data_IF_633444859821
#
_entry.id   IF_633444859821
#
_cell.length_a   1.000
_cell.length_b   1.000
_cell.length_c   1.000
_cell.angle_alpha   90.00
_cell.angle_beta   90.00
_cell.angle_gamma   90.00
#
_symmetry.space_group_name_H-M   'P 1'
#
loop_
_entity.id
_entity.type
_entity.pdbx_description
1 polymer ?
#
# COMPACT_ATOMS: atom_id res chain seq x y z
N UNK A 1 19.90 -33.43 -44.70
CA UNK A 1 20.10 -35.02 -44.88
C UNK A 1 18.92 -35.45 -44.06
N UNK A 2 18.21 -36.56 -44.36
CA UNK A 2 16.95 -37.15 -44.13
C UNK A 2 15.62 -36.18 -43.15
N UNK A 3 14.86 -36.19 -44.62
CA UNK A 3 14.09 -36.96 -45.22
C UNK A 3 12.46 -37.07 -44.19
N UNK A 4 11.89 -36.21 -44.64
CA UNK A 4 10.27 -36.91 -44.98
C UNK A 4 9.53 -38.15 -45.25
N UNK A 5 8.96 -38.68 -44.59
CA UNK A 5 7.78 -39.71 -44.93
C UNK A 5 6.16 -39.18 -44.50
N UNK A 6 5.52 -38.68 -45.05
CA UNK A 6 4.20 -39.49 -44.48
C UNK A 6 3.51 -40.69 -45.33
N UNK A 7 2.76 -41.39 -44.51
CA UNK A 7 1.30 -42.62 -45.16
C UNK A 7 0.29 -43.04 -44.41
N UNK A 8 -0.72 -42.19 -44.68
CA UNK A 8 -2.13 -42.85 -44.10
C UNK A 8 -2.55 -43.74 -44.57
N UNK A 9 -3.90 -44.62 -44.11
CA UNK A 9 -4.49 -45.84 -44.67
C UNK A 9 -4.66 -47.06 -44.04
N UNK A 10 -4.73 -48.28 -43.79
CA UNK A 10 -6.67 -48.07 -43.90
C UNK A 10 -7.04 -49.25 -42.77
N UNK A 11 -8.03 -49.45 -42.38
CA UNK A 11 -8.95 -50.60 -42.12
C UNK A 11 -9.30 -52.60 -42.49
N UNK A 12 -9.20 -52.50 -40.85
CA UNK A 12 -9.55 -53.96 -40.96
C UNK A 12 -10.70 -54.04 -39.77
N UNK A 13 -11.63 -54.48 -39.85
CA UNK A 13 -12.74 -55.48 -38.96
C UNK A 13 -12.94 -56.86 -39.39
N UNK A 14 -12.52 -57.43 -37.96
CA UNK A 14 -12.94 -58.94 -38.35
C UNK A 14 -13.20 -59.10 -37.11
N UNK A 15 -14.76 -59.51 -37.09
CA UNK A 15 -15.89 -60.32 -35.89
C UNK A 15 -15.31 -62.04 -36.17
N UNK A 16 -15.75 -62.54 -34.88
CA UNK A 16 -15.59 -64.10 -35.19
C UNK A 16 -16.02 -64.03 -33.46
N UNK A 17 -17.87 -64.22 -33.85
CA UNK A 17 -18.32 -65.13 -32.44
C UNK A 17 -18.43 -66.12 -32.40
N UNK A 18 -18.05 -66.75 -31.14
CA UNK A 18 -18.38 -68.35 -30.81
C UNK A 18 -18.81 -68.14 -29.13
N UNK A 19 -20.09 -68.92 -29.21
CA UNK A 19 -21.13 -69.21 -27.31
C UNK A 19 -20.87 -71.04 -27.52
N UNK A 20 -20.27 -70.74 -26.67
CA UNK A 20 -19.69 -72.63 -26.01
C UNK A 20 -20.58 -72.93 -24.64
N UNK A 21 -21.52 -73.48 -24.51
CA UNK A 21 -22.43 -74.70 -23.16
C UNK A 21 -22.13 -74.22 -21.94
N UNK A 22 -23.00 -74.12 -20.87
CA UNK A 22 -23.40 -75.23 -19.42
C UNK A 22 -22.10 -75.53 -18.51
N UNK A 23 -23.35 -75.16 -17.93
CA UNK A 23 -23.67 -75.59 -16.52
C UNK A 23 -22.59 -75.80 -15.38
N UNK A 24 -23.00 -74.97 -13.99
CA UNK A 24 -23.17 -75.49 -12.75
C UNK A 24 -23.36 -73.83 -11.34
N UNK A 25 -24.33 -74.33 -10.68
CA UNK A 25 -24.95 -73.68 -9.50
C UNK A 25 -23.55 -72.80 -9.09
N UNK A 26 -23.90 -71.90 -8.19
CA UNK A 26 -24.33 -71.08 -7.39
C UNK A 26 -24.86 -69.26 -7.53
N UNK A 27 -26.41 -69.50 -6.51
CA UNK A 27 -26.51 -67.50 -6.17
C UNK A 27 -25.73 -67.46 -5.05
N UNK A 28 -24.97 -66.77 -5.07
CA UNK A 28 -24.36 -65.69 -3.80
C UNK A 28 -24.35 -64.42 -4.39
N UNK A 29 -25.71 -63.61 -4.12
CA UNK A 29 -26.38 -62.10 -4.27
C UNK A 29 -25.22 -61.87 -3.17
N UNK A 30 -24.09 -61.26 -2.89
CA UNK A 30 -23.14 -60.47 -2.51
C UNK A 30 -23.01 -59.11 -2.87
N UNK A 31 -24.24 -58.35 -2.11
CA UNK A 31 -23.98 -56.33 -2.20
C UNK A 31 -22.85 -56.14 -3.23
N UNK A 32 -23.49 -55.47 -3.97
CA UNK A 32 -22.72 -54.29 -4.78
C UNK A 32 -22.19 -53.27 -3.91
N UNK A 33 -21.92 -53.09 -3.10
CA UNK A 33 -21.32 -51.63 -2.37
C UNK A 33 -21.48 -50.79 -3.84
N UNK A 34 -22.82 -50.10 -3.54
CA UNK A 34 -22.60 -48.87 -4.06
C UNK A 34 -21.70 -47.87 -3.29
N UNK A 35 -20.49 -47.53 -3.72
CA UNK A 35 -19.95 -46.38 -3.62
C UNK A 35 -20.48 -45.18 -3.65
N UNK A 36 -21.25 -44.71 -2.98
CA UNK A 36 -21.75 -43.43 -2.64
C UNK A 36 -20.30 -42.40 -2.95
N UNK A 37 -19.92 -41.94 -4.36
CA UNK A 37 -19.35 -41.37 -4.81
C UNK A 37 -20.04 -39.89 -4.22
N UNK A 38 -19.24 -39.55 -2.95
CA UNK A 38 -19.61 -38.11 -2.40
C UNK A 38 -19.14 -36.95 -3.47
N UNK A 39 -20.86 -36.62 -4.37
CA UNK A 39 -20.07 -35.62 -5.32
C UNK A 39 -19.87 -34.30 -4.49
N UNK A 40 -18.54 -33.89 -4.68
CA UNK A 40 -17.96 -32.55 -4.06
C UNK A 40 -18.64 -31.36 -4.93
N UNK A 41 -19.26 -30.74 -4.20
CA UNK A 41 -19.72 -29.64 -4.72
C UNK A 41 -19.05 -28.33 -4.34
N UNK A 42 -18.31 -27.97 -5.78
CA UNK A 42 -17.56 -26.36 -5.99
C UNK A 42 -18.54 -25.43 -5.97
N UNK A 43 -18.08 -24.44 -5.79
CA UNK A 43 -18.95 -22.88 -6.32
C UNK A 43 -17.83 -22.43 -6.65
N UNK A 44 -17.77 -21.17 -7.10
CA UNK A 44 -17.10 -20.01 -7.47
C UNK A 44 -16.99 -19.18 -6.06
N UNK A 45 -15.81 -18.49 -5.74
CA UNK A 45 -16.07 -17.34 -5.14
C UNK A 45 -15.03 -16.34 -5.88
N UNK A 46 -15.35 -15.12 -5.59
CA UNK A 46 -14.19 -13.96 -6.50
C UNK A 46 -13.65 -12.87 -5.67
N UNK A 47 -13.27 -11.95 -5.91
CA UNK A 47 -12.82 -11.23 -5.07
C UNK A 47 -11.88 -9.83 -6.26
N UNK A 48 -11.37 -9.29 -4.89
CA UNK A 48 -10.50 -8.54 -5.34
C UNK A 48 -8.75 -8.55 -4.82
N UNK A 49 -8.04 -7.83 -5.37
CA UNK A 49 -6.77 -7.97 -4.80
C UNK A 49 -6.01 -6.53 -4.65
N UNK A 50 -5.67 -6.24 -3.90
CA UNK A 50 -4.77 -4.40 -4.11
C UNK A 50 -4.22 -4.03 -3.00
N UNK A 51 -3.14 -2.97 -2.93
CA UNK A 51 -2.69 -2.78 -1.94
C UNK A 51 -2.82 -0.75 -2.56
N UNK A 52 -1.59 -0.23 -2.47
CA UNK A 52 -1.37 0.95 -3.26
C UNK A 52 -1.76 1.10 -4.93
N UNK A 53 -1.49 -0.23 -5.39
CA UNK A 53 -2.41 -0.52 -6.81
C UNK A 53 -2.55 -1.96 -6.80
N UNK A 54 -2.82 -2.25 -7.82
CA UNK A 54 -3.20 -3.52 -8.48
C UNK A 54 -2.49 -4.49 -8.42
N UNK A 55 -2.52 -5.64 -7.38
CA UNK A 55 -1.95 -6.94 -7.22
C UNK A 55 -1.85 -7.94 -8.38
N UNK A 56 -1.20 -7.15 -9.46
CA UNK A 56 -1.63 -8.21 -10.93
C UNK A 56 -0.52 -8.92 -11.13
N UNK A 57 -0.79 -10.15 -11.63
CA UNK A 57 -0.27 -11.16 -11.49
C UNK A 57 0.28 -12.13 -10.44
N UNK A 58 -0.45 -11.37 -8.77
CA UNK A 58 -0.75 -12.03 -8.04
C UNK A 58 -0.90 -13.72 -7.64
N UNK A 59 -0.21 -14.30 -7.15
CA UNK A 59 -1.17 -15.68 -6.68
C UNK A 59 -1.98 -15.66 -5.45
N UNK A 60 -3.49 -16.35 -5.61
CA UNK A 60 -3.83 -16.36 -4.83
C UNK A 60 -4.27 -17.89 -3.90
N UNK A 61 -3.91 -18.08 -2.99
CA UNK A 61 -4.14 -19.80 -2.24
C UNK A 61 -5.61 -19.15 -1.38
N UNK A 62 -5.58 -20.46 -0.71
CA UNK A 62 -6.73 -21.02 0.40
C UNK A 62 -6.08 -21.66 0.80
N UNK A 63 -6.22 -22.22 2.38
CA UNK A 63 -5.97 -22.82 3.39
C UNK A 63 -7.39 -23.21 4.08
N UNK A 64 -8.33 -23.84 3.52
CA UNK A 64 -10.12 -24.62 3.97
C UNK A 64 -9.78 -25.31 5.12
N UNK A 65 -10.56 -25.70 5.37
CA UNK A 65 -10.74 -26.94 6.90
C UNK A 65 -10.21 -28.41 5.97
N UNK A 66 -9.58 -28.49 6.93
CA UNK A 66 -8.64 -30.29 6.66
C UNK A 66 -7.23 -29.83 5.63
N UNK A 67 -7.52 -28.15 5.43
CA UNK A 67 -6.11 -28.04 4.62
C UNK A 67 -6.59 -28.01 3.16
N UNK A 68 -7.64 -28.54 2.58
CA UNK A 68 -7.37 -28.24 0.77
C UNK A 68 -7.59 -26.58 0.72
N UNK A 69 -7.56 -26.15 -0.56
CA UNK A 69 -7.26 -25.28 -1.25
C UNK A 69 -8.56 -24.84 -2.36
N UNK A 70 -8.04 -24.07 -3.38
CA UNK A 70 -9.00 -23.70 -4.70
C UNK A 70 -8.41 -25.28 -5.34
N UNK A 71 -9.15 -25.31 -6.52
CA UNK A 71 -9.50 -26.62 -7.06
C UNK A 71 -8.22 -26.55 -8.49
N UNK A 72 -8.33 -25.35 -8.70
CA UNK A 72 -7.08 -24.56 -9.51
C UNK A 72 -6.45 -23.58 -9.27
N UNK A 73 -5.19 -23.12 -9.85
CA UNK A 73 -4.38 -22.58 -9.56
C UNK A 73 -5.68 -20.89 -10.01
N UNK A 74 -5.36 -19.85 -8.71
CA UNK A 74 -5.92 -18.34 -9.29
C UNK A 74 -4.97 -17.55 -9.31
N UNK A 75 -5.27 -16.67 -10.29
CA UNK A 75 -4.16 -15.42 -10.44
C UNK A 75 -4.87 -13.84 -10.29
N UNK A 76 -4.98 -13.25 -9.57
CA UNK A 76 -5.17 -11.66 -10.04
C UNK A 76 -4.69 -11.08 -11.80
N UNK A 77 -6.03 -10.78 -11.94
CA UNK A 77 -5.45 -9.88 -13.08
C UNK A 77 -5.50 -8.56 -13.23
N UNK A 78 -5.07 -8.01 -14.30
CA UNK A 78 -5.13 -6.18 -14.52
C UNK A 78 -5.78 -5.34 -13.78
N UNK A 79 -6.77 -5.44 -14.03
CA UNK A 79 -8.04 -5.14 -13.04
C UNK A 79 -8.04 -5.35 -11.44
N UNK A 80 -7.25 -6.50 -11.03
CA UNK A 80 -7.05 -6.67 -9.84
C UNK A 80 -8.16 -7.38 -9.15
N UNK A 81 -9.16 -7.91 -10.13
CA UNK A 81 -10.29 -9.05 -9.95
C UNK A 81 -9.47 -10.71 -9.83
N UNK A 82 -9.80 -11.43 -9.41
CA UNK A 82 -9.19 -12.96 -8.89
C UNK A 82 -11.00 -13.60 -8.87
N UNK A 83 -10.70 -15.14 -9.43
CA UNK A 83 -12.22 -16.10 -9.15
C UNK A 83 -11.65 -17.15 -8.76
N UNK A 84 -11.70 -18.00 -8.03
CA UNK A 84 -11.68 -19.37 -7.93
C UNK A 84 -12.64 -20.47 -7.53
N UNK A 85 -12.37 -21.92 -7.62
CA UNK A 85 -13.55 -22.67 -7.04
C UNK A 85 -13.45 -23.46 -5.98
N UNK A 86 -13.78 -23.46 -4.98
CA UNK A 86 -13.57 -24.15 -3.58
C UNK A 86 -14.84 -25.24 -2.93
N UNK A 87 -14.39 -26.44 -2.80
CA UNK A 87 -15.42 -27.02 -2.40
C UNK A 87 -15.99 -26.73 -0.55
N UNK A 88 -17.81 -26.50 -1.33
CA UNK A 88 -18.16 -25.88 -0.50
C UNK A 88 -18.53 -26.59 1.33
N UNK A 89 -17.84 -27.99 0.99
CA UNK A 89 -18.03 -28.46 2.57
C UNK A 89 -16.47 -28.21 3.46
N UNK A 90 -15.49 -27.65 3.05
CA UNK A 90 -14.48 -26.75 2.91
C UNK A 90 -14.46 -25.72 4.03
N UNK A 91 -15.40 -24.58 3.79
CA UNK A 91 -15.49 -24.04 4.18
C UNK A 91 -15.02 -23.73 6.38
N UNK A 92 -14.89 -22.88 6.52
CA UNK A 92 -14.51 -21.32 6.13
C UNK A 92 -12.76 -21.72 5.48
N UNK A 93 -12.48 -20.75 4.85
CA UNK A 93 -11.30 -20.44 4.16
C UNK A 93 -10.47 -19.34 4.62
N UNK A 94 -8.98 -19.51 5.03
CA UNK A 94 -8.58 -18.42 5.08
C UNK A 94 -7.50 -18.37 3.68
N UNK A 95 -7.33 -16.88 2.91
CA UNK A 95 -6.86 -16.36 1.90
C UNK A 95 -5.72 -15.70 1.66
N UNK A 96 -4.83 -15.66 1.28
CA UNK A 96 -3.28 -15.30 1.02
C UNK A 96 -3.15 -14.78 -0.64
N UNK A 97 -3.41 -13.67 -0.64
CA UNK A 97 -2.46 -12.91 -2.15
C UNK A 97 -1.15 -12.51 -2.33
N UNK A 98 -0.05 -12.83 -3.14
CA UNK A 98 1.04 -12.86 -3.24
C UNK A 98 1.63 -12.13 -4.50
N UNK A 99 2.33 -10.91 -4.14
CA UNK A 99 3.46 -10.35 -5.38
C UNK A 99 4.46 -10.45 -4.72
N UNK A 100 5.46 -10.03 -5.53
CA UNK A 100 6.67 -9.77 -4.96
C UNK A 100 6.37 -8.14 -4.61
N UNK A 101 7.44 -9.38 -2.92
CA UNK A 101 7.57 -8.34 -2.04
C UNK A 101 6.24 -7.81 -1.33
N UNK A 102 5.09 -7.89 -1.90
CA UNK A 102 3.36 -8.07 -1.22
C UNK A 102 2.99 -9.24 -0.62
N UNK A 103 2.17 -8.90 0.19
CA UNK A 103 1.64 -10.54 0.48
C UNK A 103 0.67 -10.03 1.89
N UNK A 104 -0.87 -10.59 1.47
CA UNK A 104 -1.77 -9.85 2.25
C UNK A 104 -2.89 -10.86 2.12
N UNK A 105 -3.54 -10.85 3.73
CA UNK A 105 -4.97 -12.21 4.32
C UNK A 105 -5.88 -12.14 4.40
N UNK A 106 -6.85 -12.43 3.78
CA UNK A 106 -8.46 -12.41 4.23
C UNK A 106 -9.00 -13.78 4.76
N UNK A 107 -10.04 -14.09 4.52
CA UNK A 107 -11.11 -14.87 5.75
C UNK A 107 -12.31 -14.81 5.09
N UNK A 108 -12.57 -15.88 4.26
CA UNK A 108 -14.10 -16.15 3.93
C UNK A 108 -14.97 -17.71 4.38
N UNK A 109 -16.22 -17.69 4.89
CA UNK A 109 -16.50 -18.43 5.56
C UNK A 109 -17.95 -18.72 4.28
N UNK A 110 -18.12 -18.59 3.16
CA UNK A 110 -18.98 -18.97 2.77
C UNK A 110 -18.93 -18.76 0.94
N UNK A 111 -19.66 -18.99 -0.22
CA UNK A 111 -19.76 -18.64 -0.85
C UNK A 111 -19.58 -16.87 -1.28
N UNK A 112 -19.16 -16.27 -2.30
CA UNK A 112 -19.34 -14.93 -2.26
C UNK A 112 -18.44 -13.89 -3.04
N UNK A 113 -18.39 -12.88 -2.62
CA UNK A 113 -17.12 -11.65 -2.91
C UNK A 113 -16.04 -11.82 -1.45
N UNK A 114 -14.99 -11.72 -1.70
CA UNK A 114 -13.66 -11.20 -0.70
C UNK A 114 -12.04 -10.22 -1.30
N UNK A 115 -12.23 -9.18 -0.68
CA UNK A 115 -11.49 -8.28 -0.72
C UNK A 115 -10.02 -9.07 0.05
N UNK A 116 -8.64 -8.84 -0.83
CA UNK A 116 -7.25 -9.34 -0.21
C UNK A 116 -6.73 -8.16 -0.12
N UNK A 117 -6.59 -7.70 0.72
CA UNK A 117 -5.48 -6.00 0.99
C UNK A 117 -5.06 -5.63 1.99
N UNK A 118 -4.31 -4.78 2.54
CA UNK A 118 -3.79 -3.93 4.07
C UNK A 118 -4.96 -4.14 5.33
N UNK A 119 -6.15 -3.52 4.67
CA UNK A 119 -6.89 -3.26 5.41
C UNK A 119 -7.96 -4.70 5.87
N UNK A 120 -8.05 -5.49 5.05
CA UNK A 120 -7.95 -7.18 5.28
C UNK A 120 -7.10 -7.74 6.73
N UNK A 121 -5.79 -7.46 6.36
CA UNK A 121 -5.03 -7.70 7.31
C UNK A 121 -5.00 -7.17 8.21
N UNK A 122 -4.92 -5.85 8.61
CA UNK A 122 -5.51 -5.24 9.69
C UNK A 122 -6.58 -5.63 10.45
N UNK A 123 -7.90 -6.35 10.20
CA UNK A 123 -9.11 -6.79 10.99
C UNK A 123 -8.52 -8.10 10.97
N UNK A 124 -7.78 -9.07 10.57
CA UNK A 124 -7.42 -10.47 10.66
C UNK A 124 -6.02 -10.74 11.90
N UNK A 125 -5.49 -9.45 12.18
CA UNK A 125 -4.36 -8.76 13.02
C UNK A 125 -5.13 -8.92 14.29
N UNK A 126 -5.93 -7.87 13.85
CA UNK A 126 -6.82 -7.23 15.72
C UNK A 126 -7.77 -8.10 16.06
N UNK A 127 -8.47 -9.22 15.09
CA UNK A 127 -9.30 -10.41 15.71
C UNK A 127 -8.87 -11.50 15.45
N UNK A 128 -7.66 -11.42 15.52
CA UNK A 128 -6.86 -13.20 15.87
C UNK A 128 -6.15 -12.76 17.06
N UNK A 129 -5.58 -11.57 17.62
CA UNK A 129 -4.92 -11.58 17.80
C UNK A 129 -3.33 -12.38 17.47
N UNK A 130 -2.88 -12.50 16.56
CA UNK A 130 -1.49 -12.86 15.53
C UNK A 130 -1.55 -11.92 14.18
N UNK A 131 0.01 -11.99 13.67
CA UNK A 131 0.62 -11.33 12.69
C UNK A 131 -0.42 -12.18 11.29
N UNK A 132 -1.08 -11.29 10.45
CA UNK A 132 -2.18 -11.87 9.77
C UNK A 132 -1.28 -13.28 8.97
N UNK A 133 0.11 -13.34 8.73
CA UNK A 133 1.26 -14.49 8.03
C UNK A 133 1.15 -15.98 8.71
N UNK A 134 1.33 -15.67 10.13
CA UNK A 134 1.26 -16.63 11.14
C UNK A 134 -0.44 -17.03 11.38
N UNK A 135 -1.36 -16.21 11.42
CA UNK A 135 -2.54 -16.50 11.33
C UNK A 135 -2.99 -17.72 10.31
N UNK A 136 -2.06 -17.36 8.97
CA UNK A 136 -3.01 -18.09 7.84
C UNK A 136 -2.34 -19.28 7.82
N UNK A 137 -1.31 -20.14 8.64
CA UNK A 137 -0.95 -21.01 8.86
C UNK A 137 -1.80 -21.82 9.44
N UNK A 138 -2.36 -21.68 10.96
CA UNK A 138 -2.93 -22.38 11.31
C UNK A 138 -4.05 -21.55 12.59
N UNK A 139 -4.53 -20.12 12.30
CA UNK A 139 -4.86 -19.45 12.92
C UNK A 139 -6.55 -20.20 12.51
N UNK A 140 -7.63 -19.72 13.85
CA UNK A 140 -8.93 -19.88 13.74
C UNK A 140 -9.71 -18.73 13.38
N UNK A 141 -10.89 -18.31 12.88
CA UNK A 141 -11.72 -16.76 13.33
C UNK A 141 -13.07 -17.05 12.76
N UNK A 142 -13.81 -16.59 13.52
CA UNK A 142 -14.90 -16.56 13.93
C UNK A 142 -15.84 -15.33 12.97
N UNK A 143 -17.21 -15.72 12.70
CA UNK A 143 -18.03 -14.28 12.01
C UNK A 143 -17.96 -13.09 12.99
N UNK A 144 -18.14 -13.43 14.37
CA UNK A 144 -18.32 -12.47 15.11
C UNK A 144 -17.05 -11.68 15.82
N UNK A 145 -16.14 -12.06 15.69
CA UNK A 145 -14.86 -11.93 16.27
C UNK A 145 -14.47 -10.92 14.93
N UNK A 146 -14.49 -11.22 13.43
CA UNK A 146 -14.20 -10.32 12.38
C UNK A 146 -14.85 -9.35 12.16
N UNK A 147 -16.16 -9.62 12.56
CA UNK A 147 -17.32 -8.12 12.17
C UNK A 147 -17.17 -7.18 13.68
N UNK A 148 -16.69 -7.86 14.74
CA UNK A 148 -15.94 -7.06 16.31
C UNK A 148 -14.91 -5.98 15.47
N UNK A 149 -13.88 -6.76 14.77
CA UNK A 149 -12.93 -6.24 14.52
C UNK A 149 -12.81 -5.25 13.04
N UNK A 150 -13.80 -5.17 12.46
CA UNK A 150 -13.80 -4.70 11.46
C UNK A 150 -14.35 -3.02 11.60
N UNK A 151 -15.97 -3.67 12.66
CA UNK A 151 -16.76 -2.08 13.20
C UNK A 151 -15.18 -1.39 13.99
N UNK A 152 -14.83 -2.30 15.11
CA UNK A 152 -13.66 -1.38 15.55
C UNK A 152 -12.79 -0.52 14.83
N UNK A 153 -11.95 -1.26 13.13
CA UNK A 153 -11.18 -0.46 12.36
C UNK A 153 -11.42 0.28 11.69
N UNK A 154 -13.10 0.76 11.64
CA UNK A 154 -13.78 1.18 10.71
C UNK A 154 -14.15 2.51 11.71
N UNK A 155 -14.42 2.38 12.91
CA UNK A 155 -14.51 3.80 13.71
C UNK A 155 -13.02 4.33 14.14
N UNK A 156 -12.15 3.17 14.33
CA UNK A 156 -10.46 4.31 14.82
C UNK A 156 -10.29 4.97 13.35
N UNK A 157 -10.38 4.12 12.24
CA UNK A 157 -10.28 5.00 10.74
C UNK A 157 -11.16 6.29 10.19
N UNK A 158 -12.18 6.33 11.01
CA UNK A 158 -13.24 7.54 10.65
C UNK A 158 -13.05 8.52 12.13
N UNK A 159 -12.50 8.13 13.36
CA UNK A 159 -11.87 9.23 14.16
C UNK A 159 -10.27 9.38 14.05
N UNK A 160 -9.66 9.04 12.96
CA UNK A 160 -8.26 9.68 12.47
C UNK A 160 -8.33 9.89 11.27
N UNK A 161 -9.77 10.44 10.87
CA UNK A 161 -10.27 11.21 9.09
C UNK A 161 -10.05 11.02 8.21
N UNK A 162 -9.85 9.26 8.08
CA UNK A 162 -10.12 8.79 6.98
C UNK A 162 -11.61 8.86 6.59
N UNK A 163 -11.78 8.89 4.69
CA UNK A 163 -12.95 8.96 4.27
C UNK A 163 -13.82 7.39 4.05
N UNK A 164 -13.69 6.83 5.49
CA UNK A 164 -15.02 5.84 4.83
C UNK A 164 -15.97 6.11 6.07
N UNK A 165 -17.25 5.04 5.89
CA UNK A 165 -18.47 4.92 6.30
C UNK A 165 -18.58 4.03 7.56
N UNK A 166 -19.48 4.46 8.36
CA UNK A 166 -19.40 3.72 10.01
C UNK A 166 -20.20 1.98 9.35
N UNK A 167 -20.68 1.67 8.39
CA UNK A 167 -21.29 0.23 7.68
C UNK A 167 -20.61 0.31 6.82
N UNK A 168 -19.39 0.34 6.63
CA UNK A 168 -18.26 -0.26 5.77
C UNK A 168 -17.67 -1.89 6.33
N UNK A 169 -17.78 -2.57 5.19
CA UNK A 169 -17.46 -3.90 5.07
C UNK A 169 -16.04 -4.03 4.15
N UNK A 170 -14.92 -3.94 5.07
CA UNK A 170 -14.10 -4.05 4.61
C UNK A 170 -13.52 -5.20 3.52
N UNK A 171 -14.07 -6.24 3.95
CA UNK A 171 -14.14 -7.81 3.22
C UNK A 171 -14.41 -7.71 1.84
N UNK A 172 -15.91 -7.26 2.17
CA UNK A 172 -16.95 -7.23 0.94
C UNK A 172 -17.46 -6.29 0.19
N UNK A 173 -16.96 -4.75 0.72
CA UNK A 173 -16.95 -3.61 -0.19
C UNK A 173 -16.52 -3.74 -1.57
N UNK A 174 -17.07 -3.51 -2.80
CA UNK A 174 -16.23 -3.44 -4.10
C UNK A 174 -14.90 -2.32 -3.96
N UNK A 175 -14.29 -3.09 -4.10
CA UNK A 175 -12.91 -2.16 -4.75
C UNK A 175 -12.71 -2.04 -6.03
N UNK A 176 -12.50 -0.39 -6.17
CA UNK A 176 -12.03 0.19 -7.33
C UNK A 176 -11.28 0.88 -7.39
N UNK A 177 -10.28 1.64 -8.30
CA UNK A 177 -9.47 2.56 -8.24
C UNK A 177 -9.75 3.68 -7.30
N UNK A 178 -10.88 4.25 -7.75
CA UNK A 178 -11.45 5.70 -7.61
C UNK A 178 -12.55 5.22 -6.32
N UNK A 179 -12.69 4.19 -5.61
CA UNK A 179 -13.57 4.05 -4.62
C UNK A 179 -13.21 4.83 -3.29
N UNK A 180 -13.67 5.83 -2.25
CA UNK A 180 -13.19 5.84 -1.17
C UNK A 180 -12.68 5.00 -0.31
N UNK A 181 -13.27 3.76 0.06
CA UNK A 181 -11.95 2.59 1.12
C UNK A 181 -10.78 2.44 -0.01
N UNK A 182 -10.35 2.51 -1.44
CA UNK A 182 -9.03 2.51 -1.92
C UNK A 182 -8.16 3.57 -1.59
N UNK A 183 -9.49 5.00 -1.34
CA UNK A 183 -8.59 6.55 -1.07
C UNK A 183 -7.91 5.93 0.07
N UNK A 184 -8.88 5.69 1.38
CA UNK A 184 -8.48 5.43 2.25
C UNK A 184 -7.57 4.59 2.80
N UNK A 185 -7.19 3.46 1.89
CA UNK A 185 -6.38 2.88 2.09
C UNK A 185 -4.72 3.53 1.78
N UNK A 186 -5.05 3.98 0.99
CA UNK A 186 -3.71 4.45 -0.04
C UNK A 186 -3.59 5.84 0.81
N UNK A 187 -4.40 6.36 1.19
CA UNK A 187 -3.85 7.84 2.20
C UNK A 187 -3.22 7.09 3.73
N UNK A 188 -3.76 5.85 3.97
CA UNK A 188 -3.11 5.49 5.33
C UNK A 188 -1.72 4.51 5.17
N UNK A 189 -1.79 3.91 4.17
CA UNK A 189 -0.36 3.24 3.45
C UNK A 189 0.91 4.85 3.40
N UNK A 190 0.57 5.78 3.59
CA UNK A 190 1.07 6.81 2.99
C UNK A 190 1.81 7.77 4.89
N UNK A 191 0.45 7.48 5.45
CA UNK A 191 0.54 8.20 6.88
C UNK A 191 1.26 7.26 7.68
N UNK A 192 1.58 5.79 7.07
CA UNK A 192 2.53 4.77 7.93
C UNK A 192 4.08 5.03 7.57
N UNK A 193 3.87 5.33 5.93
CA UNK A 193 5.53 5.83 5.61
C UNK A 193 5.74 7.25 6.00
N UNK A 194 5.12 8.12 6.41
CA UNK A 194 5.52 9.06 7.05
C UNK A 194 5.69 9.68 8.40
N UNK A 195 4.73 8.50 9.02
CA UNK A 195 4.57 8.04 10.47
C UNK A 195 6.44 8.45 10.65
N UNK A 196 6.53 9.27 11.94
CA UNK A 196 8.13 8.89 13.17
C UNK A 196 7.71 8.04 13.79
N UNK A 197 6.48 7.74 14.64
CA UNK A 197 6.44 7.19 15.47
C UNK A 197 6.02 5.62 15.20
N UNK A 198 5.88 4.71 14.11
CA UNK A 198 5.88 3.56 13.84
C UNK A 198 6.60 3.62 12.34
N UNK A 199 7.60 2.15 12.14
CA UNK A 199 8.73 2.29 11.20
C UNK A 199 7.58 2.01 9.82
N UNK A 200 7.16 1.16 10.23
CA UNK A 200 6.16 0.60 8.66
C UNK A 200 4.94 -0.05 8.81
N UNK A 201 4.55 -0.80 8.05
CA UNK A 201 3.38 -1.10 8.10
C UNK A 201 3.15 -2.53 8.83
N UNK A 202 4.63 -3.36 8.62
CA UNK A 202 4.86 -3.99 9.71
C UNK A 202 4.33 -4.14 11.06
N UNK A 203 5.57 -2.97 11.50
CA UNK A 203 5.15 -2.74 12.49
C UNK A 203 4.05 -2.19 13.42
N UNK A 204 3.02 -1.06 12.38
CA UNK A 204 1.89 -1.18 13.04
C UNK A 204 0.95 -2.89 13.28
N UNK A 205 1.19 -3.86 12.19
CA UNK A 205 0.66 -5.15 12.15
C UNK A 205 0.74 -5.65 13.62
N UNK A 206 1.86 -5.93 14.26
CA UNK A 206 2.63 -5.78 15.73
C UNK A 206 1.94 -5.17 16.43
N UNK A 207 1.60 -3.64 16.80
CA UNK A 207 0.58 -3.38 17.68
C UNK A 207 -0.99 -3.80 17.32
N UNK A 208 -1.33 -3.32 16.21
CA UNK A 208 -2.74 -3.81 16.02
C UNK A 208 -3.02 -4.89 16.84
N UNK A 209 -2.46 -6.60 16.15
CA UNK A 209 -2.60 -7.75 17.35
C UNK A 209 -2.74 -7.63 18.61
N UNK A 210 -2.22 -6.50 19.19
CA UNK A 210 -2.15 -6.38 20.93
C UNK A 210 -3.02 -5.57 21.21
N UNK A 211 -3.95 -5.14 20.30
CA UNK A 211 -5.24 -4.80 20.15
C UNK A 211 -5.14 -2.88 19.99
N UNK A 212 -3.50 -2.17 20.16
CA UNK A 212 -3.64 -1.06 19.77
C UNK A 212 -3.82 -0.25 18.67
N UNK A 213 -5.42 -0.34 18.24
CA UNK A 213 -6.07 0.08 17.23
C UNK A 213 -5.21 1.97 17.05
N UNK A 214 -5.80 2.15 18.27
CA UNK A 214 -5.20 4.32 18.35
C UNK A 214 -3.52 4.39 18.00
N UNK A 215 -2.89 3.40 17.76
CA UNK A 215 -1.87 3.88 16.97
C UNK A 215 -1.99 3.95 15.46
N UNK A 216 -3.26 3.50 14.65
CA UNK A 216 -3.12 3.56 13.65
C UNK A 216 -2.88 5.49 13.37
N UNK A 217 -1.85 5.63 12.32
CA UNK A 217 -2.06 6.89 11.86
C UNK A 217 -3.11 7.66 12.13
N UNK A 218 -3.06 9.28 12.05
CA UNK A 218 -4.04 10.48 11.59
C UNK A 218 -3.90 10.48 10.49
N UNK A 219 -4.60 10.66 9.48
CA UNK A 219 -4.83 11.10 8.07
C UNK A 219 -4.18 12.13 7.72
N UNK A 220 -3.06 11.73 7.01
CA UNK A 220 -2.37 13.12 6.69
C UNK A 220 -3.39 13.83 6.13
N UNK A 221 -3.86 15.17 6.72
CA UNK A 221 -5.07 15.89 6.01
C UNK A 221 -3.67 17.07 5.22
N UNK A 222 -4.19 16.70 3.70
CA UNK A 222 -3.96 17.67 2.91
C UNK A 222 -4.66 18.52 2.38
N UNK A 223 -4.25 19.61 3.30
CA UNK A 223 -5.23 20.99 3.07
C UNK A 223 -5.01 21.15 1.72
N UNK A 224 -6.07 20.92 0.88
CA UNK A 224 -6.55 21.34 -0.87
C UNK A 224 -6.68 22.62 -0.49
N UNK A 225 -5.93 23.33 0.02
CA UNK A 225 -5.58 24.98 0.40
C UNK A 225 -5.73 25.93 -1.36
N UNK A 226 -7.26 26.07 -1.49
CA UNK A 226 -7.27 27.36 -2.21
C UNK A 226 -6.53 28.91 -1.68
N UNK A 227 -6.11 28.22 0.01
CA UNK A 227 -5.31 29.38 0.59
C UNK A 227 -4.11 28.54 1.39
N UNK A 228 -2.83 29.22 0.25
CA UNK A 228 -1.23 28.52 0.67
C UNK A 228 -1.24 28.60 2.07
N UNK A 229 -0.48 27.97 2.37
CA UNK A 229 0.15 27.65 4.22
C UNK A 229 0.59 29.07 3.71
N UNK A 230 0.77 29.40 5.09
CA UNK A 230 2.16 30.12 5.65
C UNK A 230 2.65 29.87 6.61
N UNK A 231 4.02 29.77 6.73
CA UNK A 231 4.96 28.50 7.79
C UNK A 231 5.65 30.16 8.38
N UNK A 232 6.24 29.52 9.91
CA UNK A 232 7.05 30.50 10.87
C UNK A 232 7.77 29.77 11.35
N UNK A 233 8.83 30.35 11.29
CA UNK A 233 10.07 30.14 11.77
C UNK A 233 10.57 29.90 12.80
N UNK A 234 11.22 29.57 13.91
CA UNK A 234 11.74 29.40 15.11
C UNK A 234 13.41 29.68 14.67
N UNK A 235 14.16 31.18 14.54
CA UNK A 235 15.28 31.26 14.34
C UNK A 235 16.37 30.49 15.70
N UNK A 236 15.60 30.53 16.95
CA UNK A 236 16.56 29.83 17.77
C UNK A 236 16.51 28.29 17.70
N UNK A 237 16.09 27.62 17.10
CA UNK A 237 16.07 26.22 16.97
C UNK A 237 17.62 25.88 15.87
N UNK A 238 17.99 27.12 16.01
CA UNK A 238 19.72 27.13 14.62
C UNK A 238 20.35 27.67 15.07
N UNK A 239 21.84 27.36 14.71
CA UNK A 239 23.03 28.91 15.35
C UNK A 239 22.79 29.35 13.99
N UNK A 240 23.16 30.66 14.80
CA UNK A 240 23.82 31.99 13.69
C UNK A 240 24.97 31.78 12.99
N UNK A 241 24.70 32.67 12.06
CA UNK A 241 26.10 32.52 11.19
C UNK A 241 26.63 34.06 11.00
N UNK A 242 27.16 34.94 10.71
CA UNK A 242 27.85 35.86 10.74
C UNK A 242 27.21 36.81 9.10
N UNK A 243 26.08 37.91 9.31
CA UNK A 243 25.47 38.30 8.70
C UNK A 243 26.42 38.47 6.83
N UNK A 244 26.21 38.42 5.87
CA UNK A 244 26.62 39.13 4.45
C UNK A 244 25.87 40.26 4.40
N UNK A 245 25.91 41.40 3.06
CA UNK A 245 25.55 42.46 3.05
C UNK A 245 23.66 42.23 2.87
N UNK A 246 23.05 41.57 2.22
CA UNK A 246 21.99 40.74 1.88
C UNK A 246 20.94 39.31 2.43
N UNK A 247 21.74 38.76 3.16
CA UNK A 247 21.28 37.61 3.89
C UNK A 247 21.35 37.83 4.95
N UNK A 248 20.71 37.27 6.00
CA UNK A 248 20.81 36.45 7.51
C UNK A 248 21.06 34.91 7.27
N UNK A 249 22.05 34.44 7.51
CA UNK A 249 22.09 32.98 7.67
C UNK A 249 22.47 32.58 8.77
N UNK A 250 21.68 31.10 9.12
CA UNK A 250 21.58 29.95 9.93
C UNK A 250 22.11 28.71 9.45
N UNK A 251 22.54 28.13 10.24
CA UNK A 251 23.05 26.35 9.97
C UNK A 251 22.53 26.06 11.45
N UNK A 252 22.61 24.31 11.76
CA UNK A 252 22.46 23.34 12.50
C UNK A 252 21.34 23.52 13.19
N UNK A 253 20.16 23.49 12.31
CA UNK A 253 18.67 24.22 12.28
C UNK A 253 18.68 22.48 13.16
N UNK A 254 17.55 22.15 14.02
CA UNK A 254 16.89 21.19 14.47
C UNK A 254 15.17 21.21 13.87
N UNK A 255 14.75 20.21 14.19
CA UNK A 255 13.27 19.61 13.74
C UNK A 255 12.91 20.44 14.47
N UNK A 256 12.59 21.73 15.20
CA UNK A 256 11.93 22.80 16.16
C UNK A 256 11.96 24.34 15.11
N UNK A 257 12.82 24.22 13.94
CA UNK A 257 13.01 25.40 13.19
C UNK A 257 11.05 25.95 12.61
N UNK A 258 10.46 24.82 12.43
CA UNK A 258 9.40 24.40 11.41
C UNK A 258 8.35 23.71 12.28
N UNK A 259 7.33 24.11 12.13
CA UNK A 259 6.32 22.79 12.58
C UNK A 259 6.01 22.17 11.85
N UNK A 260 5.54 20.69 12.31
CA UNK A 260 5.39 19.84 11.55
C UNK A 260 4.25 20.13 10.60
N UNK A 261 3.85 19.77 9.42
CA UNK A 261 3.25 19.92 8.18
C UNK A 261 3.02 18.77 7.24
N UNK A 262 2.06 19.16 6.90
CA UNK A 262 1.89 18.63 5.50
C UNK A 262 1.26 19.38 4.32
N UNK A 263 1.97 19.47 3.36
CA UNK A 263 1.83 20.50 2.26
C UNK A 263 1.41 19.74 0.74
N UNK A 264 0.38 19.60 0.05
CA UNK A 264 -0.14 18.80 -1.50
C UNK A 264 -0.16 19.63 -2.47
N UNK A 265 -0.69 20.88 -2.09
CA UNK A 265 -0.43 21.76 -3.61
C UNK A 265 0.78 22.21 -3.79
N UNK A 266 1.58 21.04 -4.30
CA UNK A 266 2.38 21.37 -5.31
C UNK A 266 2.17 20.61 -6.62
N UNK A 267 3.07 20.89 -7.61
CA UNK A 267 2.89 19.76 -8.87
C UNK A 267 4.33 20.27 -9.00
N UNK A 268 4.85 19.42 -9.98
CA UNK A 268 6.32 19.00 -10.58
C UNK A 268 6.41 20.01 -11.84
N UNK A 269 7.19 20.71 -11.66
CA UNK A 269 7.88 22.03 -12.53
C UNK A 269 7.46 21.84 -14.09
N UNK A 270 7.58 20.14 -14.65
CA UNK A 270 8.09 19.71 -15.26
C UNK A 270 7.00 19.37 -16.18
N UNK A 271 5.89 18.66 -15.26
CA UNK A 271 4.28 18.17 -15.37
C UNK A 271 3.78 18.80 -14.82
N UNK A 272 2.42 18.37 -14.98
CA UNK A 272 1.12 18.52 -14.02
C UNK A 272 1.14 17.73 -12.48
N UNK A 273 2.07 16.43 -12.92
CA UNK A 273 2.29 15.31 -11.56
C UNK A 273 2.27 16.04 -10.18
N UNK A 274 1.25 15.31 -9.35
CA UNK A 274 1.24 15.88 -7.97
C UNK A 274 2.43 15.28 -6.89
N UNK A 275 2.93 16.66 -6.02
CA UNK A 275 4.09 16.68 -5.31
C UNK A 275 3.12 16.85 -4.04
N UNK A 276 4.22 15.83 -2.71
CA UNK A 276 3.99 15.95 -1.44
C UNK A 276 4.57 16.08 -0.86
N UNK A 277 4.63 17.30 0.43
CA UNK A 277 5.87 17.08 1.31
C UNK A 277 5.35 17.02 2.11
N UNK A 278 5.97 16.77 3.46
CA UNK A 278 5.66 16.26 4.68
C UNK A 278 6.51 16.53 5.47
N UNK A 279 6.79 17.14 7.22
CA UNK A 279 7.46 17.28 8.37
C UNK A 279 6.90 16.26 9.07
N UNK A 280 7.46 15.38 9.59
CA UNK A 280 6.91 14.98 11.39
C UNK A 280 8.36 14.74 12.02
N UNK A 281 8.35 15.35 13.09
CA UNK A 281 9.23 15.31 14.04
C UNK A 281 11.15 15.94 12.95
N UNK A 282 11.52 15.14 13.49
CA UNK A 282 12.68 15.19 12.48
C UNK A 282 13.00 15.06 10.98
N UNK A 283 11.96 14.13 10.89
CA UNK A 283 11.51 13.69 9.25
C UNK A 283 11.03 14.81 8.63
N UNK A 284 11.96 15.04 7.18
CA UNK A 284 10.59 15.74 6.28
C UNK A 284 11.23 14.34 4.90
N UNK A 285 10.30 13.87 4.55
CA UNK A 285 9.89 13.26 3.32
C UNK A 285 9.19 14.29 2.26
N UNK A 286 9.90 14.17 0.92
CA UNK A 286 9.41 14.62 -0.17
C UNK A 286 8.99 14.10 -1.64
N UNK A 287 7.83 13.59 -2.15
CA UNK A 287 7.34 12.30 -2.85
C UNK A 287 6.80 13.14 -4.41
N UNK A 288 7.07 12.51 -5.45
CA UNK A 288 7.07 12.89 -6.73
C UNK A 288 6.56 11.60 -7.12
N UNK A 289 5.23 10.66 -7.46
CA UNK A 289 5.09 9.66 -8.00
C UNK A 289 5.38 8.63 -7.37
N UNK A 290 5.83 7.91 -7.65
CA UNK A 290 6.16 6.59 -6.81
C UNK A 290 7.83 6.72 -6.27
N UNK A 291 8.27 8.08 -6.31
CA UNK A 291 9.67 8.10 -5.93
C UNK A 291 9.91 9.03 -4.61
N UNK A 292 10.85 8.89 -3.55
CA UNK A 292 10.25 9.55 -2.23
C UNK A 292 12.03 10.27 -1.92
N UNK A 293 12.26 10.99 -1.64
CA UNK A 293 13.47 11.65 -0.62
C UNK A 293 13.09 11.88 0.54
N UNK A 294 14.24 11.29 1.42
CA UNK A 294 13.97 11.69 2.84
C UNK A 294 15.49 12.19 3.47
N UNK A 295 15.02 13.70 4.07
CA UNK A 295 16.22 14.16 4.90
C UNK A 295 15.56 14.48 6.56
N UNK A 296 16.82 14.46 7.45
CA UNK A 296 16.71 14.61 8.64
C UNK A 296 17.09 16.32 9.30
N UNK A 297 16.58 16.77 10.20
CA UNK A 297 16.25 18.00 10.79
C UNK A 297 17.37 17.72 12.17
N UNK A 298 18.71 16.92 12.05
CA UNK A 298 19.20 16.62 13.44
C UNK A 298 20.16 17.01 13.59
N UNK A 299 20.37 18.85 13.47
CA UNK A 299 21.50 19.81 13.54
C UNK A 299 22.64 19.16 13.20
N UNK A 300 22.76 19.08 11.98
CA UNK A 300 24.04 18.69 11.07
C UNK A 300 24.54 20.26 10.45
N UNK A 301 25.93 20.14 9.81
CA UNK A 301 26.39 21.18 9.70
C UNK A 301 25.50 22.24 8.32
N UNK A 302 25.22 21.25 7.76
CA UNK A 302 24.38 21.77 6.38
C UNK A 302 22.92 21.77 6.58
N UNK A 303 22.50 21.83 8.06
CA UNK A 303 20.58 21.95 8.37
C UNK A 303 20.21 23.66 8.58
N UNK A 304 20.35 24.20 6.96
CA UNK A 304 20.22 25.02 7.43
C UNK A 304 19.43 26.33 7.16
N UNK A 305 18.77 27.71 7.56
CA UNK A 305 17.73 28.35 6.76
C UNK A 305 18.61 29.92 6.24
N UNK A 306 18.14 30.18 5.51
CA UNK A 306 18.43 31.67 4.87
C UNK A 306 17.64 32.63 4.49
N UNK A 307 17.90 34.11 5.13
CA UNK A 307 16.68 35.14 4.57
C UNK A 307 17.79 35.58 3.41
N UNK A 308 16.82 36.24 2.30
CA UNK A 308 17.38 37.04 1.60
C UNK A 308 16.35 38.24 1.41
N UNK A 309 17.42 39.23 1.39
CA UNK A 309 16.57 40.62 1.41
C UNK A 309 17.25 41.40 0.79
N UNK A 310 16.40 42.63 -0.61
CA UNK A 310 16.53 43.33 -1.52
C UNK A 310 15.94 44.54 -1.33
N UNK A 311 17.14 45.26 -1.56
CA UNK A 311 16.22 47.01 -0.70
C UNK A 311 16.10 46.76 0.45
N UNK A 312 16.10 45.99 1.22
CA UNK A 312 16.16 45.92 2.82
C UNK A 312 14.65 45.16 3.11
N UNK A 313 14.07 44.68 2.28
CA UNK A 313 12.92 44.21 2.15
C UNK A 313 13.21 42.79 1.91
N UNK A 314 12.40 41.87 3.00
CA UNK A 314 12.44 40.43 2.88
C UNK A 314 12.18 39.90 1.73
N UNK A 315 12.72 38.93 0.82
CA UNK A 315 12.21 38.53 -0.68
C UNK A 315 11.99 37.14 -0.68
N UNK A 316 12.78 36.56 -0.02
CA UNK A 316 12.82 34.93 0.06
C UNK A 316 13.65 34.06 1.26
N UNK A 317 12.76 33.16 1.70
CA UNK A 317 13.48 32.35 2.80
C UNK A 317 13.43 31.10 2.32
N UNK A 318 14.63 30.31 2.57
CA UNK A 318 15.15 29.29 2.30
C UNK A 318 15.04 28.31 3.57
N UNK A 319 14.99 26.49 3.41
CA UNK A 319 15.02 26.05 4.62
C UNK A 319 15.78 24.70 3.46
N UNK A 320 17.09 24.61 4.15
CA UNK A 320 17.76 23.56 3.86
C UNK A 320 17.67 22.32 4.30
N UNK A 321 17.68 21.05 4.29
CA UNK A 321 17.49 20.07 4.67
C UNK A 321 18.56 18.68 4.47
N UNK A 322 19.56 18.45 4.90
CA UNK A 322 20.62 17.14 4.55
C UNK A 322 20.76 16.54 5.07
N UNK A 323 20.80 15.08 5.17
CA UNK A 323 21.14 13.73 5.44
C UNK A 323 22.40 13.19 4.58
N UNK A 324 23.39 12.51 5.44
CA UNK A 324 24.40 11.48 5.09
C UNK A 324 25.66 12.18 5.34
N UNK A 325 26.60 11.13 4.22
CA UNK A 325 28.12 11.76 4.94
C UNK A 325 28.26 12.86 3.43
N UNK A 326 28.92 14.17 4.20
CA UNK A 326 29.02 15.32 3.24
C UNK A 326 29.97 15.15 2.43
N UNK A 327 30.35 14.36 2.47
CA UNK A 327 31.99 13.82 1.30
C UNK A 327 31.84 14.12 -0.22
N UNK A 328 30.57 13.94 -0.85
CA UNK A 328 30.91 14.46 -1.98
C UNK A 328 28.52 14.65 -2.55
N UNK A 329 28.45 15.45 -3.36
CA UNK A 329 27.06 15.98 -3.79
C UNK A 329 26.08 14.39 -4.00
N UNK A 330 26.93 12.96 -4.41
CA UNK A 330 26.53 12.32 -4.72
C UNK A 330 26.05 11.45 -3.88
N UNK A 331 26.04 11.72 -2.50
CA UNK A 331 26.28 10.84 -1.26
C UNK A 331 25.24 11.27 0.01
N UNK A 332 24.29 12.56 0.00
CA UNK A 332 23.42 12.76 0.90
C UNK A 332 22.37 12.67 0.07
N UNK A 333 20.89 12.85 0.82
CA UNK A 333 19.75 13.18 0.43
C UNK A 333 19.51 14.47 1.04
N UNK A 334 18.74 15.56 0.36
CA UNK A 334 18.63 16.53 0.55
C UNK A 334 17.19 17.22 -0.13
N UNK A 335 16.42 17.76 1.27
CA UNK A 335 15.50 18.88 0.95
C UNK A 335 15.41 20.31 1.10
N UNK A 336 15.31 21.02 -0.13
CA UNK A 336 15.21 22.44 -0.16
C UNK A 336 13.71 22.69 -0.44
N UNK A 337 13.72 23.52 0.54
CA UNK A 337 12.75 24.44 0.67
C UNK A 337 12.45 25.91 0.32
N UNK A 338 11.52 26.49 -0.47
CA UNK A 338 12.23 28.01 -1.41
C UNK A 338 10.63 28.47 -0.67
N UNK A 339 9.98 29.86 0.62
CA UNK A 339 9.19 30.38 0.60
C UNK A 339 9.14 31.72 0.20
N UNK A 340 8.40 32.47 -0.13
CA UNK A 340 8.02 33.67 -0.11
C UNK A 340 8.23 34.69 0.99
N UNK A 341 8.76 35.99 0.56
CA UNK A 341 8.28 36.48 2.00
C UNK A 341 7.41 37.14 2.85
N UNK A 342 6.02 36.22 2.55
CA UNK A 342 4.97 36.30 3.56
C UNK A 342 4.53 34.64 4.06
N UNK A 343 5.92 33.87 3.99
CA UNK A 343 6.25 32.71 4.55
C UNK A 343 5.26 31.32 3.76
N UNK A 344 5.17 31.59 2.50
CA UNK A 344 4.14 30.30 1.69
C UNK A 344 5.31 30.03 1.16
N UNK A 345 5.13 28.67 0.92
CA UNK A 345 6.13 27.61 0.24
C UNK A 345 5.75 28.04 -1.04
N UNK A 346 7.21 28.02 -1.97
CA UNK A 346 6.86 28.02 -3.55
C UNK A 346 7.45 27.22 -4.41
N UNK A 347 8.62 26.55 -3.53
CA UNK A 347 9.06 25.34 -4.23
C UNK A 347 10.09 24.79 -3.52
N UNK A 348 10.01 22.84 -4.14
CA UNK A 348 10.78 22.40 -3.31
C UNK A 348 11.28 21.51 -4.47
N UNK A 349 13.19 21.37 -3.55
CA UNK A 349 13.83 20.63 -4.48
C UNK A 349 14.10 19.62 -3.55
N UNK A 350 13.88 18.31 -3.83
CA UNK A 350 14.52 17.09 -3.34
C UNK A 350 15.65 16.00 -4.10
N UNK A 351 16.47 15.82 -3.88
CA UNK A 351 17.49 14.86 -4.36
C UNK A 351 17.96 13.50 -3.36
N UNK A 352 18.53 12.21 -3.21
CA UNK A 352 19.33 11.39 -3.08
C UNK A 352 20.01 10.58 -3.98
N UNK A 353 21.06 9.99 -3.13
CA UNK A 353 21.76 9.33 -4.37
C UNK A 353 21.16 8.00 -5.47
N UNK A 354 19.68 7.48 -4.81
CA UNK A 354 19.19 6.71 -5.66
C UNK A 354 17.76 7.29 -6.49
N UNK A 355 17.65 8.76 -6.22
CA UNK A 355 16.54 9.39 -6.34
C UNK A 355 17.09 10.92 -7.31
N UNK A 356 17.21 10.62 -8.69
CA UNK A 356 17.15 12.34 -9.44
C UNK A 356 16.34 13.44 -9.00
N UNK A 357 17.27 14.59 -8.79
CA UNK A 357 16.78 15.53 -8.51
C UNK A 357 14.87 16.02 -8.99
N UNK A 358 14.29 15.89 -8.01
CA UNK A 358 12.81 16.08 -8.53
C UNK A 358 12.23 17.52 -8.10
N UNK A 359 11.14 18.28 -8.74
CA UNK A 359 11.31 19.90 -8.64
C UNK A 359 9.97 19.96 -8.95
N UNK A 360 9.34 20.59 -7.47
CA UNK A 360 8.26 20.65 -7.65
C UNK A 360 7.49 22.58 -7.09
N UNK A 361 6.63 22.92 -7.44
CA UNK A 361 6.07 24.33 -6.95
C UNK A 361 4.72 24.50 -6.48
N UNK A 362 4.49 25.83 -6.31
CA UNK A 362 3.39 25.97 -6.01
C UNK A 362 2.46 26.09 -7.31
N UNK A 363 1.07 25.96 -7.44
CA UNK A 363 0.38 26.48 -8.74
C UNK A 363 0.75 27.92 -9.66
N UNK A 364 1.06 28.46 -8.09
CA UNK A 364 0.73 29.94 -8.15
C UNK A 364 2.16 30.54 -9.11
N UNK A 365 2.86 29.73 -8.33
CA UNK A 365 4.53 29.53 -8.63
C UNK A 365 5.07 29.49 -10.04
N UNK A 366 4.61 28.39 -10.22
CA UNK A 366 4.65 27.55 -11.44
C UNK A 366 4.24 28.42 -12.92
N UNK A 367 3.12 29.35 -12.50
CA UNK A 367 2.58 29.92 -13.28
C UNK A 367 3.67 31.20 -13.34
N UNK A 368 3.70 31.96 -12.68
CA UNK A 368 5.13 33.12 -12.58
C UNK A 368 6.26 32.77 -13.45
N UNK A 369 6.69 31.45 -13.41
CA UNK A 369 7.85 30.67 -13.91
C UNK A 369 7.81 30.70 -15.52
N UNK A 370 6.02 30.38 -15.53
CA UNK A 370 6.10 30.03 -17.22
C UNK A 370 5.86 31.35 -17.74
N UNK A 371 6.19 32.23 -17.16
CA UNK A 371 5.55 33.94 -17.55
C UNK A 371 7.19 34.24 -18.09
N UNK A 372 8.11 33.93 -17.17
CA UNK A 372 9.02 33.90 -17.37
C UNK A 372 10.22 33.70 -18.38
N UNK A 373 9.87 32.50 -18.74
CA UNK A 373 10.42 31.10 -19.91
C UNK A 373 10.42 32.03 -21.02
#
# INVERSE_FOLDING_TARGET
>A
MNIIFKITSVLSVILLVACGDENSKSVSEEKIAQSTQNQVTYKLISGTAFSTSVLNGANVTAICKDGLGFKNKVIVNAQGQWQGEIDTSKFPCRLEAKAEGQTYHSYIDHEGRVNINPLTDMVVAYASNQVPVTWYQSGSMTTEKLNSANSALVAELIKKGYGVNNDMDLFNAEMKANNPIHQAMQELLEAIQNNGNIKDYDALLMLIKDGNLSQVPKKIEFLNNSVAKVFSFNKDACQVLPKTENTEQYNKCSDKVIDDFSESNLVATDSDEKCILVKQGNKVSFTKGNQTVSALLDKEQEDGMDFTFDEGELEIIDLIINTGPYTDINTYSQIGLSFSSDGKLRAVVGKSPIVSSMNCASPEFKKLMELYK
#
